data_IF_865002771621
#
_entry.id   IF_865002771621
#
_cell.length_a   1.000
_cell.length_b   1.000
_cell.length_c   1.000
_cell.angle_alpha   90.00
_cell.angle_beta   90.00
_cell.angle_gamma   90.00
#
_symmetry.space_group_name_H-M   'P 1'
#
loop_
_entity.id
_entity.type
_entity.pdbx_description
1 polymer ?
#
# COMPACT_ATOMS: atom_id res chain seq x y z
N UNK A 1 -3.65 -4.60 13.77
CA UNK A 1 -2.89 -3.38 13.55
C UNK A 1 -2.08 -2.68 12.92
N UNK A 2 -2.92 -1.41 12.25
CA UNK A 2 -2.34 -0.43 11.44
C UNK A 2 -2.34 0.81 12.08
N UNK A 3 -1.31 1.66 11.44
CA UNK A 3 -0.80 3.53 11.91
C UNK A 3 -1.47 4.37 10.60
N UNK A 4 -2.32 5.23 10.97
CA UNK A 4 -2.34 6.36 10.14
C UNK A 4 -1.59 7.65 10.41
N UNK A 5 -0.68 7.97 9.47
CA UNK A 5 0.23 9.00 9.55
C UNK A 5 -0.51 10.35 8.69
N UNK A 6 -0.06 11.64 8.71
CA UNK A 6 -0.18 12.67 8.29
C UNK A 6 0.84 13.04 7.86
N UNK A 7 1.36 12.98 6.07
CA UNK A 7 2.41 13.41 5.79
C UNK A 7 1.89 14.69 4.96
N UNK A 8 3.23 16.03 5.32
CA UNK A 8 2.78 17.46 4.90
C UNK A 8 4.67 17.72 4.95
N UNK A 9 4.42 18.60 3.56
CA UNK A 9 5.30 19.78 3.71
C UNK A 9 5.49 20.68 4.06
N UNK A 10 6.61 21.16 5.04
CA UNK A 10 6.67 22.53 5.19
C UNK A 10 7.11 23.39 4.18
N UNK A 11 7.16 23.11 3.40
CA UNK A 11 7.50 24.60 1.82
C UNK A 11 6.68 24.99 0.84
N UNK A 12 5.49 23.92 1.02
CA UNK A 12 4.69 23.45 -0.20
C UNK A 12 3.12 23.13 0.46
N UNK A 13 2.05 23.47 -0.58
CA UNK A 13 0.62 23.34 0.11
C UNK A 13 0.54 21.11 0.39
N UNK A 14 1.71 20.80 0.12
CA UNK A 14 1.35 19.31 -0.02
C UNK A 14 0.70 18.43 1.10
N UNK A 15 -0.26 18.08 1.54
CA UNK A 15 -0.44 17.04 2.66
C UNK A 15 -0.78 15.97 1.86
N UNK A 16 -1.14 14.71 2.79
CA UNK A 16 -1.70 13.39 2.52
C UNK A 16 -1.96 13.08 3.92
N UNK A 17 -2.85 12.46 4.27
CA UNK A 17 -3.17 11.44 4.78
C UNK A 17 -3.01 9.83 4.55
N UNK A 18 -2.14 8.52 5.26
CA UNK A 18 -1.56 7.70 4.34
C UNK A 18 -2.16 6.34 5.74
N UNK A 19 -2.85 5.31 5.60
CA UNK A 19 -3.11 4.16 6.10
C UNK A 19 -1.91 2.90 6.08
N UNK A 20 -1.51 2.83 6.99
CA UNK A 20 -0.03 1.47 6.88
C UNK A 20 -0.79 0.43 8.17
N UNK A 21 -0.38 -0.85 7.32
CA UNK A 21 -0.57 -2.04 8.30
C UNK A 21 -2.04 -3.03 7.87
N UNK A 22 -2.09 -3.92 8.89
CA UNK A 22 -3.14 -4.56 8.43
C UNK A 22 -4.70 -4.06 9.81
N UNK A 23 -5.87 -4.82 9.07
CA UNK A 23 -6.75 -4.99 9.99
C UNK A 23 -7.97 -5.38 9.88
N UNK A 24 -8.73 -5.92 10.69
CA UNK A 24 -9.63 -7.07 11.00
C UNK A 24 -10.21 -8.05 9.93
N UNK A 25 -10.41 -7.28 9.28
CA UNK A 25 -11.00 -7.63 7.87
C UNK A 25 -9.85 -8.14 7.08
N UNK A 26 -8.62 -8.60 7.72
CA UNK A 26 -7.22 -8.84 6.69
C UNK A 26 -7.21 -10.56 6.97
N UNK A 27 -7.70 -11.15 8.06
CA UNK A 27 -7.29 -12.39 8.71
C UNK A 27 -8.04 -13.71 7.70
N UNK A 28 -8.74 -13.12 6.66
CA UNK A 28 -9.80 -14.12 5.77
C UNK A 28 -9.24 -13.57 4.52
N UNK A 29 -9.19 -14.37 3.26
CA UNK A 29 -9.18 -14.28 1.65
C UNK A 29 -10.44 -13.62 1.33
N UNK A 30 -11.67 -14.83 2.22
CA UNK A 30 -13.25 -14.16 2.39
C UNK A 30 -13.33 -12.78 2.35
N UNK A 31 -12.89 -12.64 3.64
CA UNK A 31 -13.41 -11.03 3.71
C UNK A 31 -12.59 -10.22 3.09
N UNK A 32 -11.19 -10.60 2.74
CA UNK A 32 -10.73 -9.48 1.77
C UNK A 32 -11.46 -9.28 0.21
N UNK A 33 -12.03 -10.48 -0.05
CA UNK A 33 -13.15 -10.55 -1.45
C UNK A 33 -13.58 -9.21 -1.46
N UNK A 34 -14.82 -9.36 0.06
CA UNK A 34 -15.79 -8.75 -0.34
C UNK A 34 -15.54 -7.04 0.11
N UNK A 35 -14.38 -6.33 0.23
CA UNK A 35 -14.39 -5.35 0.20
C UNK A 35 -12.92 -4.90 -0.88
N UNK A 36 -12.01 -5.59 -1.38
CA UNK A 36 -11.00 -5.56 -2.34
C UNK A 36 -11.89 -4.67 -3.66
N UNK A 37 -11.16 -3.67 -3.94
CA UNK A 37 -11.65 -2.45 -5.21
C UNK A 37 -11.46 -3.47 -6.37
N UNK A 38 -10.22 -3.61 -6.52
CA UNK A 38 -9.45 -3.90 -8.01
C UNK A 38 -9.80 -4.98 -8.60
N UNK A 39 -10.74 -5.00 -9.70
CA UNK A 39 -11.82 -6.31 -10.38
C UNK A 39 -10.53 -7.49 -10.51
N UNK A 40 -9.16 -7.32 -11.21
CA UNK A 40 -8.43 -8.94 -11.80
C UNK A 40 -7.91 -9.14 -10.08
N UNK A 41 -7.73 -8.41 -9.01
CA UNK A 41 -7.18 -8.96 -8.27
C UNK A 41 -8.02 -9.51 -7.15
N UNK A 42 -9.50 -9.15 -7.36
CA UNK A 42 -10.68 -9.50 -6.78
C UNK A 42 -11.15 -10.71 -7.41
N UNK A 43 -10.79 -10.76 -8.78
CA UNK A 43 -10.86 -12.10 -9.03
C UNK A 43 -9.80 -13.87 -8.78
N UNK A 44 -8.22 -13.42 -9.02
CA UNK A 44 -7.61 -14.00 -8.21
C UNK A 44 -7.53 -13.85 -6.72
N UNK A 45 -7.65 -13.52 -6.11
CA UNK A 45 -8.77 -13.59 -4.47
C UNK A 45 -9.74 -15.03 -4.93
N UNK A 46 -10.82 -14.73 -5.17
CA UNK A 46 -11.70 -15.96 -5.59
C UNK A 46 -10.86 -17.07 -6.12
N UNK A 47 -10.04 -17.12 -7.36
CA UNK A 47 -9.35 -18.63 -7.84
C UNK A 47 -8.46 -19.15 -7.05
N UNK A 48 -7.50 -18.18 -5.76
CA UNK A 48 -6.85 -19.03 -5.01
C UNK A 48 -7.61 -19.53 -3.47
N UNK A 49 -8.50 -19.05 -3.44
CA UNK A 49 -9.90 -19.53 -2.30
C UNK A 49 -10.09 -21.21 -2.49
N UNK A 50 -10.16 -22.01 -3.97
CA UNK A 50 -10.27 -22.62 -3.69
C UNK A 50 -9.08 -23.73 -3.49
N UNK A 51 -7.87 -23.32 -3.36
CA UNK A 51 -7.13 -24.04 -2.82
C UNK A 51 -6.77 -23.41 -1.03
N UNK A 52 -7.36 -24.74 -0.46
CA UNK A 52 -6.60 -24.79 1.05
C UNK A 52 -5.28 -24.36 1.45
N UNK A 53 -3.97 -24.54 0.28
CA UNK A 53 -2.65 -24.24 0.52
C UNK A 53 -2.45 -22.79 0.26
N UNK A 54 -3.29 -21.99 0.03
CA UNK A 54 -3.15 -20.96 -0.32
C UNK A 54 -2.28 -20.32 1.13
N UNK A 55 -1.55 -19.54 0.36
CA UNK A 55 -0.76 -18.23 1.85
C UNK A 55 -0.99 -16.99 0.71
N UNK A 56 -1.20 -16.02 1.52
CA UNK A 56 -1.76 -14.62 1.57
C UNK A 56 -0.71 -13.95 2.27
N UNK A 57 -0.66 -12.71 1.55
CA UNK A 57 -0.02 -11.70 2.82
C UNK A 57 -0.78 -10.04 1.92
N UNK A 58 -1.47 -9.68 3.09
CA UNK A 58 -2.23 -8.01 2.55
C UNK A 58 -2.21 -7.26 3.25
N UNK A 59 -1.95 -5.89 2.92
CA UNK A 59 -1.90 -5.32 4.25
C UNK A 59 -2.01 -3.55 3.10
N UNK A 60 -2.58 -2.53 3.97
CA UNK A 60 -2.68 -1.11 3.21
C UNK A 60 -0.57 -0.91 3.12
N UNK A 61 -0.16 -0.36 2.31
CA UNK A 61 1.10 0.20 2.03
C UNK A 61 1.12 1.21 1.26
N UNK A 62 2.38 1.99 1.58
CA UNK A 62 2.36 3.27 0.84
C UNK A 62 3.70 2.57 0.05
N UNK A 63 2.94 3.46 -1.38
CA UNK A 63 4.06 3.01 -2.44
C UNK A 63 5.16 4.57 -3.31
N UNK A 64 5.89 4.56 -3.62
CA UNK A 64 6.47 5.79 -4.16
C UNK A 64 7.19 5.35 -5.28
N UNK A 65 6.98 6.11 -6.35
CA UNK A 65 7.10 6.12 -7.62
C UNK A 65 8.60 6.77 -8.05
N UNK A 66 9.24 5.36 -8.47
CA UNK A 66 10.84 6.22 -8.44
C UNK A 66 11.16 7.18 -9.41
N UNK A 67 10.10 7.27 -10.39
CA UNK A 67 10.21 8.70 -11.51
C UNK A 67 9.93 9.98 -11.10
N UNK A 68 8.39 9.66 -10.48
CA UNK A 68 8.12 10.97 -10.23
C UNK A 68 7.94 11.53 -8.78
N UNK A 69 8.20 10.85 -7.91
CA UNK A 69 7.96 10.70 -6.33
C UNK A 69 6.96 11.03 -5.72
N UNK A 70 5.41 10.63 -6.66
CA UNK A 70 3.89 10.29 -6.20
C UNK A 70 3.87 9.64 -5.45
N UNK A 71 3.09 9.50 -4.36
CA UNK A 71 3.07 8.79 -2.91
C UNK A 71 1.32 7.63 -3.28
N UNK A 72 1.24 6.87 -3.59
CA UNK A 72 0.13 6.16 -3.71
C UNK A 72 0.04 5.05 -2.32
N UNK A 73 -1.43 5.51 -1.78
CA UNK A 73 -1.57 4.99 -0.44
C UNK A 73 -2.21 3.10 -1.01
N UNK A 74 -2.22 2.53 -1.18
CA UNK A 74 -2.94 1.45 -1.48
C UNK A 74 -2.60 -0.10 -1.24
N UNK A 75 -3.08 -1.06 -1.15
CA UNK A 75 -3.38 -2.43 -0.60
C UNK A 75 -1.92 -3.18 -1.42
N UNK A 76 -0.74 -3.80 -0.60
CA UNK A 76 -0.24 -5.30 -0.80
C UNK A 76 -1.17 -5.69 -1.39
N UNK A 77 -1.56 -6.67 -2.20
CA UNK A 77 -1.95 -8.08 -2.51
C UNK A 77 -0.62 -9.06 -2.34
N UNK A 78 -0.04 -10.34 -2.11
CA UNK A 78 0.65 -11.39 -2.27
C UNK A 78 0.10 -12.67 -2.30
N UNK A 79 -0.59 -13.38 -3.27
CA UNK A 79 -1.08 -14.54 -3.12
C UNK A 79 -0.55 -15.27 -3.98
N UNK A 80 -0.14 -16.37 -2.83
CA UNK A 80 0.80 -18.05 -3.31
C UNK A 80 -0.14 -19.10 -3.22
N UNK A 81 0.55 -20.30 -4.20
CA UNK A 81 -0.25 -21.34 -4.11
C UNK A 81 1.21 -22.43 -4.80
N UNK A 82 1.11 -23.64 -4.77
CA UNK A 82 2.32 -24.58 -4.84
C UNK A 82 1.92 -24.39 -6.72
N UNK A 83 1.50 -23.68 -7.25
CA UNK A 83 1.77 -23.93 -8.85
C UNK A 83 1.28 -22.71 -9.16
N UNK A 84 0.84 -21.57 -8.40
CA UNK A 84 0.61 -19.95 -9.28
C UNK A 84 0.98 -19.17 -7.93
N UNK A 85 1.51 -17.76 -8.28
CA UNK A 85 1.57 -16.43 -7.47
C UNK A 85 1.04 -15.23 -8.38
N UNK A 86 0.45 -14.72 -7.76
CA UNK A 86 0.19 -13.33 -7.93
C UNK A 86 0.13 -12.53 -6.93
N UNK A 87 0.54 -11.13 -7.61
CA UNK A 87 1.48 -9.81 -6.69
C UNK A 87 0.66 -8.90 -7.40
N UNK A 88 -0.30 -7.74 -6.78
CA UNK A 88 -0.90 -6.93 -7.17
C UNK A 88 0.02 -5.83 -7.87
N UNK A 89 0.13 -5.20 -9.16
CA UNK A 89 0.73 -4.38 -9.90
C UNK A 89 -0.19 -2.79 -9.61
N UNK A 90 0.53 -2.36 -9.90
CA UNK A 90 0.03 -0.27 -9.70
C UNK A 90 0.43 0.40 -10.85
N UNK A 91 -0.09 0.86 -11.74
CA UNK A 91 0.69 1.98 -12.48
C UNK A 91 0.69 3.58 -11.58
N UNK A 92 1.64 4.11 -11.73
CA UNK A 92 1.53 5.93 -11.17
C UNK A 92 0.47 6.68 -11.79
N UNK A 93 -0.50 6.89 -11.04
CA UNK A 93 -1.80 7.67 -11.67
C UNK A 93 -1.06 8.69 -12.24
N UNK A 94 0.02 9.54 -11.61
CA UNK A 94 0.66 11.06 -12.13
C UNK A 94 1.44 10.65 -13.71
N UNK A 95 2.11 9.48 -14.01
CA UNK A 95 3.18 9.46 -14.63
C UNK A 95 3.34 8.11 -15.63
N UNK A 96 2.09 7.16 -15.18
CA UNK A 96 1.95 5.65 -15.79
C UNK A 96 3.03 5.11 -15.77
N UNK A 97 4.51 4.88 -14.90
CA UNK A 97 5.01 4.41 -14.91
C UNK A 97 4.96 3.33 -13.92
N UNK A 98 5.24 1.99 -13.96
CA UNK A 98 4.83 1.01 -13.14
C UNK A 98 5.48 1.57 -11.77
N UNK A 99 4.74 0.85 -10.72
CA UNK A 99 5.14 1.38 -9.26
C UNK A 99 6.16 0.39 -8.71
N UNK A 100 6.99 0.53 -7.91
CA UNK A 100 7.41 -0.60 -7.12
C UNK A 100 6.38 -2.16 -6.71
N UNK A 101 7.07 -3.37 -6.67
CA UNK A 101 6.24 -4.03 -6.48
C UNK A 101 5.76 -4.09 -5.06
N UNK A 102 7.02 -4.22 -4.17
CA UNK A 102 6.77 -3.68 -2.56
C UNK A 102 6.45 -2.34 -1.95
N UNK A 103 5.65 -2.23 -1.18
CA UNK A 103 5.46 -0.92 -0.59
C UNK A 103 6.80 -0.58 0.39
N UNK A 104 6.54 0.47 1.17
CA UNK A 104 7.53 1.29 1.49
C UNK A 104 7.50 0.00 3.15
N UNK A 105 8.79 -0.68 3.12
CA UNK A 105 9.12 -1.73 4.00
C UNK A 105 9.76 -0.98 5.59
N UNK A 106 9.65 0.45 5.29
CA UNK A 106 10.41 0.73 6.31
C UNK A 106 9.12 2.12 7.41
N UNK A 107 8.76 2.02 8.70
CA UNK A 107 8.01 2.35 9.65
C UNK A 107 8.49 4.00 9.18
N UNK A 108 6.97 4.54 9.15
CA UNK A 108 7.44 5.90 8.69
C UNK A 108 7.82 6.82 9.91
N UNK A 109 7.31 6.42 11.13
CA UNK A 109 7.77 7.07 12.40
C UNK A 109 9.57 6.41 12.60
N UNK A 110 9.46 5.46 12.26
CA UNK A 110 11.22 5.02 12.62
C UNK A 110 12.12 5.75 11.58
N UNK A 111 11.74 6.97 11.07
CA UNK A 111 12.98 7.42 10.46
C UNK A 111 13.02 7.57 9.08
N UNK A 112 12.14 6.90 8.10
CA UNK A 112 11.65 7.25 6.97
C UNK A 112 10.83 8.49 6.59
N UNK A 113 11.65 9.66 5.82
CA UNK A 113 10.34 10.62 5.78
C UNK A 113 11.01 10.45 3.97
N UNK A 114 9.81 9.94 3.19
CA UNK A 114 9.50 10.27 1.99
C UNK A 114 9.77 11.86 1.10
N UNK A 115 10.88 12.22 0.12
CA UNK A 115 10.56 13.05 -0.34
C UNK A 115 9.50 13.77 -0.78
N UNK A 116 9.16 14.96 -0.95
CA UNK A 116 7.65 15.68 -1.21
C UNK A 116 7.36 15.75 -2.88
N UNK A 117 6.44 14.78 -3.22
CA UNK A 117 6.40 14.80 -4.92
C UNK A 117 6.08 16.07 -5.37
N UNK A 118 5.34 17.15 -4.53
CA UNK A 118 5.46 18.77 -5.56
C UNK A 118 7.03 19.21 -5.52
N UNK A 119 7.47 19.76 -4.33
CA UNK A 119 8.49 20.83 -4.70
C UNK A 119 9.80 19.81 -4.63
N UNK A 120 10.16 18.24 -4.02
CA UNK A 120 10.83 17.75 -4.77
C UNK A 120 12.34 18.04 -3.74
N UNK A 121 11.90 19.41 -3.03
CA UNK A 121 13.31 20.00 -2.04
C UNK A 121 13.11 19.66 -0.87
N UNK A 122 12.33 19.01 -0.18
CA UNK A 122 12.34 18.96 0.91
C UNK A 122 11.76 17.07 1.57
N UNK A 123 12.30 16.40 2.82
CA UNK A 123 11.47 15.33 3.35
C UNK A 123 10.21 16.27 3.66
N UNK A 124 9.11 14.68 3.34
CA UNK A 124 7.83 15.27 4.55
C UNK A 124 7.82 15.15 5.99
N UNK A 125 7.25 15.84 6.63
CA UNK A 125 7.27 15.76 7.94
C UNK A 125 6.14 14.49 7.92
N UNK A 126 6.47 13.44 9.06
CA UNK A 126 5.31 12.60 9.38
C UNK A 126 4.90 12.80 10.71
N UNK A 127 3.40 12.52 10.58
CA UNK A 127 3.16 12.53 12.00
C UNK A 127 1.66 11.07 12.36
N UNK A 128 2.39 11.05 12.88
CA UNK A 128 0.91 9.58 13.60
C UNK A 128 -0.60 9.90 14.54
N UNK A 129 -1.43 9.55 14.10
CA UNK A 129 -2.48 10.48 14.27
C UNK A 129 -3.59 9.60 14.54
N UNK A 130 -3.55 8.14 14.24
CA UNK A 130 -4.45 6.76 14.35
C UNK A 130 -4.20 5.85 14.50
N UNK A 131 -3.85 4.95 15.86
CA UNK A 131 -3.62 3.47 15.66
C UNK A 131 -5.08 2.95 15.43
N UNK A 132 -5.02 2.17 14.71
CA UNK A 132 -6.40 1.49 13.79
C UNK A 132 -5.94 -0.39 13.98
N UNK A 133 -7.19 -0.80 14.05
CA UNK A 133 -7.14 -2.29 13.66
C UNK A 133 -8.74 -2.58 12.47
#
# INVERSE_FOLDING_TARGET
MGVAYKLHCERCSYNQNVYMGVGFRYGYLSEIEEWFEDPVGKERIREFMKDERTKYNCFHGLYACEKCKYLLNAHYLHLQSDTDSYLQSYDCPRCSEKMPSIPIDKELDHGYSPTCPECGEEKLSVEGFLDWD
#
